data_IF_757305693992
#
_entry.id   IF_757305693992
#
_cell.length_a   1.000
_cell.length_b   1.000
_cell.length_c   1.000
_cell.angle_alpha   90.00
_cell.angle_beta   90.00
_cell.angle_gamma   90.00
#
_symmetry.space_group_name_H-M   'P 1'
#
loop_
_entity.id
_entity.type
_entity.pdbx_description
1 polymer ?
#
# COMPACT_ATOMS: atom_id res chain seq x y z
N UNK A 1 14.48 15.01 -4.27
CA UNK A 1 13.34 14.16 -3.07
C UNK A 1 12.82 15.40 -2.04
N UNK A 2 11.64 15.76 -1.95
CA UNK A 2 11.21 17.35 -0.58
C UNK A 2 10.58 15.97 0.30
N UNK A 3 10.94 14.71 0.70
CA UNK A 3 11.03 13.66 1.65
C UNK A 3 12.18 13.33 2.49
N UNK A 4 12.40 13.28 3.45
CA UNK A 4 13.30 12.95 4.54
C UNK A 4 13.07 11.52 5.39
N UNK A 5 11.89 11.05 5.35
CA UNK A 5 11.36 9.83 5.95
C UNK A 5 9.42 9.65 5.50
N UNK A 6 9.60 8.20 4.52
CA UNK A 6 8.11 7.33 4.10
C UNK A 6 8.02 6.70 4.90
N UNK A 7 7.14 6.41 5.73
CA UNK A 7 6.56 5.33 6.68
C UNK A 7 5.45 4.65 6.02
N UNK A 8 4.98 3.42 5.63
CA UNK A 8 3.94 2.66 5.72
C UNK A 8 3.92 1.96 6.63
N UNK A 9 2.75 1.85 7.38
CA UNK A 9 2.02 0.97 8.24
C UNK A 9 0.56 0.14 7.37
N UNK A 10 1.54 -0.88 7.73
CA UNK A 10 0.31 -2.06 7.22
C UNK A 10 -0.02 -2.88 7.59
N UNK A 11 -0.85 -2.35 8.65
CA UNK A 11 -1.62 -3.28 9.60
C UNK A 11 -1.38 -3.56 11.03
N UNK A 12 0.07 -2.68 11.52
CA UNK A 12 0.66 -2.72 12.63
C UNK A 12 2.11 -2.99 12.10
N UNK A 13 2.39 -3.50 10.67
CA UNK A 13 3.78 -3.54 10.38
C UNK A 13 4.46 -2.34 9.91
N UNK A 14 5.60 -1.88 9.89
CA UNK A 14 6.27 -0.22 9.67
C UNK A 14 7.11 -0.63 8.65
N UNK A 15 7.04 -0.53 7.00
CA UNK A 15 8.24 -0.46 6.62
C UNK A 15 8.32 1.32 6.71
N UNK A 16 9.64 2.01 6.74
CA UNK A 16 10.35 2.96 7.00
C UNK A 16 11.59 3.50 6.11
N UNK A 17 11.52 4.14 5.08
CA UNK A 17 12.49 4.13 4.13
C UNK A 17 13.28 6.26 4.40
N UNK A 18 14.56 5.93 4.60
CA UNK A 18 15.33 7.60 4.88
C UNK A 18 16.27 7.56 3.63
N UNK A 19 15.71 7.59 2.20
CA UNK A 19 16.34 7.79 1.28
C UNK A 19 17.75 7.03 0.89
N UNK A 20 17.83 6.46 1.63
CA UNK A 20 18.76 5.03 1.62
C UNK A 20 18.96 3.84 0.61
N UNK A 21 19.50 3.20 0.47
CA UNK A 21 19.54 1.83 -0.08
C UNK A 21 18.18 1.14 0.48
N UNK A 22 17.64 0.94 -1.00
CA UNK A 22 16.13 -0.12 -0.61
C UNK A 22 16.46 -1.32 -0.08
N UNK A 23 15.85 -2.28 0.69
CA UNK A 23 15.51 -2.79 0.75
C UNK A 23 14.19 -4.10 1.09
N UNK A 24 14.06 -5.02 0.53
CA UNK A 24 12.52 -5.78 0.73
C UNK A 24 12.51 -6.07 2.33
N UNK A 25 11.07 -5.91 2.61
CA UNK A 25 10.52 -5.88 3.94
C UNK A 25 9.24 -6.85 3.63
N UNK A 26 9.20 -8.14 4.08
CA UNK A 26 8.43 -8.62 3.83
C UNK A 26 6.96 -8.34 4.83
N UNK A 27 5.89 -8.41 4.00
CA UNK A 27 4.76 -8.26 4.94
C UNK A 27 3.10 -8.86 5.00
N UNK A 28 2.53 -9.04 5.63
CA UNK A 28 1.39 -9.99 5.72
C UNK A 28 0.67 -8.90 5.65
N UNK A 29 -0.63 -9.13 5.35
CA UNK A 29 -2.01 -8.54 5.46
C UNK A 29 -2.79 -9.36 4.80
N UNK A 30 -4.15 -9.58 5.93
CA UNK A 30 -4.07 -8.54 7.01
C UNK A 30 -3.19 -9.41 7.92
N UNK A 31 -2.73 -8.00 8.50
CA UNK A 31 -2.08 -8.68 9.74
C UNK A 31 -2.12 -9.25 10.89
N UNK A 32 -1.08 -9.52 11.81
CA UNK A 32 -1.78 -10.51 12.64
C UNK A 32 -2.41 -10.05 14.03
N UNK A 33 -2.43 -9.00 13.91
CA UNK A 33 -2.46 -7.77 15.29
C UNK A 33 -4.36 -7.60 14.60
N UNK A 34 -4.55 -7.49 13.60
CA UNK A 34 -5.67 -6.96 12.79
C UNK A 34 -6.23 -5.48 13.39
N UNK A 35 -5.59 -4.89 13.52
CA UNK A 35 -5.42 -2.71 13.68
C UNK A 35 -6.67 -2.38 12.70
N UNK A 36 -7.30 -2.94 11.64
CA UNK A 36 -7.51 -2.66 10.48
C UNK A 36 -7.29 -1.22 9.54
N UNK A 37 -5.73 -0.79 10.19
CA UNK A 37 -5.61 0.66 10.22
C UNK A 37 -4.12 0.12 8.61
N UNK A 38 -4.71 1.24 7.93
CA UNK A 38 -3.09 0.94 6.78
C UNK A 38 -2.77 2.46 7.03
N UNK A 39 -1.69 3.22 7.13
CA UNK A 39 -1.35 4.65 7.23
C UNK A 39 0.34 4.81 6.02
N UNK A 40 -0.11 5.79 5.42
CA UNK A 40 1.23 6.07 4.70
C UNK A 40 1.62 7.67 5.11
N UNK A 41 2.97 7.87 5.67
CA UNK A 41 3.36 8.98 6.12
C UNK A 41 4.56 9.66 5.91
N UNK A 42 4.03 11.23 5.50
CA UNK A 42 5.62 11.41 5.03
C UNK A 42 6.17 12.59 5.10
N UNK A 43 7.47 12.49 6.15
CA UNK A 43 8.06 13.48 7.02
C UNK A 43 9.19 14.42 5.69
N UNK A 44 8.24 16.01 5.46
CA UNK A 44 8.75 16.88 5.13
C UNK A 44 10.32 17.08 5.00
N UNK A 45 10.98 17.70 3.90
CA UNK A 45 12.52 17.91 3.96
C UNK A 45 12.73 19.59 4.66
N UNK A 46 11.80 20.50 4.66
CA UNK A 46 11.63 21.48 5.65
C UNK A 46 11.10 21.72 6.65
N UNK A 47 11.10 20.19 7.41
CA UNK A 47 10.42 20.68 8.80
C UNK A 47 9.02 21.06 9.02
N UNK A 48 8.52 21.35 7.89
CA UNK A 48 6.70 21.20 7.76
C UNK A 48 6.37 19.70 8.99
N UNK A 49 4.88 19.44 9.59
CA UNK A 49 4.21 18.50 9.75
C UNK A 49 4.50 17.21 9.24
N UNK A 50 3.98 16.41 9.83
CA UNK A 50 4.21 15.23 9.12
C UNK A 50 2.51 15.00 8.31
N UNK A 51 2.78 14.79 7.01
CA UNK A 51 1.56 14.68 5.88
C UNK A 51 1.10 13.19 5.87
N UNK A 52 -0.03 13.02 6.17
CA UNK A 52 -0.44 11.24 6.17
C UNK A 52 -1.66 10.93 5.51
N UNK A 53 -1.95 9.89 5.29
CA UNK A 53 -3.06 9.30 4.62
C UNK A 53 -3.40 7.77 5.40
N UNK A 54 -4.74 8.03 5.39
CA UNK A 54 -4.95 6.51 6.28
C UNK A 54 -6.35 5.75 5.57
N UNK A 55 -6.24 4.73 5.97
CA UNK A 55 -7.28 4.26 5.37
C UNK A 55 -7.38 2.72 6.92
N UNK A 56 -8.76 2.68 6.96
CA UNK A 56 -9.05 1.92 7.84
C UNK A 56 -10.43 0.61 8.46
N UNK A 57 -10.22 -0.37 8.64
CA UNK A 57 -11.35 -1.25 8.14
C UNK A 57 -10.60 -2.57 8.12
N UNK A 58 -11.25 -3.84 7.24
CA UNK A 58 -10.87 -4.98 6.95
C UNK A 58 -9.86 -5.17 5.35
N UNK A 59 -10.49 -4.17 4.78
CA UNK A 59 -10.49 -3.94 3.42
C UNK A 59 -9.57 -2.73 3.29
N UNK A 60 -8.81 -2.00 4.11
CA UNK A 60 -7.93 -1.08 4.04
C UNK A 60 -7.14 -0.78 3.15
N UNK A 61 -6.30 -1.81 3.21
CA UNK A 61 -5.05 -2.11 2.24
C UNK A 61 -5.68 -1.85 0.52
N UNK A 62 -6.44 -2.71 0.25
CA UNK A 62 -7.05 -2.61 -1.17
C UNK A 62 -7.95 -1.18 -1.29
N UNK A 63 -8.34 -0.44 -0.42
CA UNK A 63 -8.58 0.60 -1.00
C UNK A 63 -7.32 2.09 -0.97
N UNK A 64 -6.33 1.54 -0.35
CA UNK A 64 -5.04 2.41 0.04
C UNK A 64 -4.91 2.26 -1.85
N UNK A 65 -4.55 0.57 -2.00
CA UNK A 65 -3.86 0.26 -3.61
C UNK A 65 -5.05 0.72 -4.34
N UNK A 66 -6.11 1.10 -4.75
CA UNK A 66 -7.02 1.89 -5.57
C UNK A 66 -6.90 3.43 -5.32
N UNK A 67 -6.25 4.05 -4.20
CA UNK A 67 -6.37 5.53 -4.67
C UNK A 67 -5.10 5.73 -4.62
N UNK A 68 -4.36 4.76 -4.47
CA UNK A 68 -3.21 5.23 -5.75
C UNK A 68 -2.47 4.74 -6.97
N UNK A 69 -1.74 4.81 -7.40
CA UNK A 69 -1.64 4.54 -8.94
C UNK A 69 -0.73 3.18 -8.86
N UNK A 70 -1.40 2.02 -9.23
CA UNK A 70 -0.95 0.81 -9.02
C UNK A 70 -1.18 -0.20 -10.21
N UNK A 71 0.10 -0.73 -10.82
CA UNK A 71 0.03 -0.89 -12.42
C UNK A 71 0.86 -2.55 -12.47
N UNK A 72 0.29 -3.69 -12.92
CA UNK A 72 0.90 -4.63 -12.98
C UNK A 72 2.49 -4.21 -13.96
N UNK A 73 2.97 -5.14 -13.80
CA UNK A 73 4.51 -5.15 -14.42
C UNK A 73 4.98 -6.47 -15.76
N UNK A 74 5.92 -6.72 -16.60
CA UNK A 74 5.78 -7.91 -17.04
C UNK A 74 6.35 -9.00 -16.15
N UNK A 75 6.35 -9.07 -14.66
CA UNK A 75 6.14 -10.71 -14.06
C UNK A 75 4.96 -10.26 -13.14
N UNK A 76 4.42 -11.74 -13.14
CA UNK A 76 3.23 -11.30 -12.70
C UNK A 76 2.44 -11.58 -11.28
N UNK A 77 3.48 -11.56 -10.45
CA UNK A 77 3.95 -11.09 -8.82
C UNK A 77 4.46 -10.20 -8.43
N UNK A 78 4.74 -8.88 -9.62
CA UNK A 78 5.54 -7.58 -9.34
C UNK A 78 5.00 -6.62 -9.80
N UNK A 79 4.62 -5.87 -8.98
CA UNK A 79 3.28 -4.39 -9.11
C UNK A 79 4.73 -2.95 -9.04
N UNK A 80 4.44 -2.13 -9.74
CA UNK A 80 4.50 -0.83 -9.62
C UNK A 80 3.77 -0.19 -8.92
N UNK A 81 3.99 0.84 -7.59
CA UNK A 81 2.88 1.28 -6.66
C UNK A 81 3.16 2.59 -6.61
N UNK A 82 2.48 3.60 -6.58
CA UNK A 82 2.69 4.79 -6.66
C UNK A 82 1.39 5.55 -5.27
N UNK A 83 2.22 5.84 -4.07
CA UNK A 83 0.99 6.30 -2.79
C UNK A 83 1.40 7.81 -2.88
N UNK A 84 0.19 8.45 -2.26
CA UNK A 84 0.95 9.77 -1.87
C UNK A 84 -0.42 10.48 -1.60
N UNK A 85 -0.03 11.52 -1.36
CA UNK A 85 -1.36 12.55 -0.62
C UNK A 85 -1.10 14.03 -0.40
N UNK A 86 -1.43 15.20 -0.97
CA UNK A 86 -1.37 16.43 -0.77
C UNK A 86 -0.08 17.22 -1.20
N UNK A 87 0.48 16.98 -2.48
CA UNK A 87 1.28 16.84 -3.16
C UNK A 87 2.79 15.92 -3.13
N UNK A 88 2.73 15.32 -2.21
CA UNK A 88 3.85 14.54 -2.24
C UNK A 88 3.79 13.09 -2.32
N UNK A 89 4.34 12.06 -2.80
CA UNK A 89 3.97 10.96 -3.28
C UNK A 89 5.56 9.93 -2.94
N UNK A 90 5.10 8.50 -2.85
CA UNK A 90 6.66 7.49 -3.08
C UNK A 90 6.20 6.67 -3.93
N UNK A 91 6.90 6.13 -4.23
CA UNK A 91 6.89 4.70 -5.32
C UNK A 91 7.46 3.52 -4.31
N UNK A 92 6.83 2.43 -4.67
CA UNK A 92 6.98 1.18 -4.86
C UNK A 92 6.97 0.24 -5.24
N UNK A 93 8.03 -1.15 -5.03
CA UNK A 93 7.83 -2.15 -5.84
C UNK A 93 6.95 -3.19 -4.84
N UNK A 94 5.82 -3.81 -5.10
CA UNK A 94 5.07 -4.93 -4.76
C UNK A 94 5.57 -5.84 -5.22
N UNK A 95 6.11 -6.98 -4.50
CA UNK A 95 6.50 -8.10 -4.61
C UNK A 95 5.28 -9.22 -4.05
N UNK A 96 4.19 -9.96 -4.35
CA UNK A 96 3.25 -10.60 -3.75
C UNK A 96 4.06 -11.80 -3.53
N UNK A 97 3.68 -12.77 -2.74
CA UNK A 97 4.14 -14.41 -2.33
C UNK A 97 4.14 -15.16 -3.24
N UNK A 98 2.97 -15.19 -3.88
CA UNK A 98 2.54 -16.40 -4.86
C UNK A 98 2.07 -15.50 -6.22
N UNK A 99 2.04 -15.92 -7.25
CA UNK A 99 1.79 -16.01 -8.78
C UNK A 99 -0.07 -15.62 -8.57
N UNK A 100 -0.52 -16.52 -7.76
CA UNK A 100 -2.21 -16.40 -7.18
C UNK A 100 -2.10 -15.18 -6.23
N UNK A 101 -2.42 -14.17 -6.17
CA UNK A 101 -2.91 -12.53 -5.32
C UNK A 101 -3.86 -12.10 -5.51
N UNK A 102 -4.36 -11.33 -4.79
CA UNK A 102 -5.55 -10.30 -4.60
C UNK A 102 -5.65 -9.24 -5.45
N UNK A 103 -3.84 -9.33 -6.24
CA UNK A 103 -4.38 -7.53 -6.71
C UNK A 103 -4.32 -7.85 -8.42
N UNK A 104 -4.50 -8.40 -9.25
CA UNK A 104 -5.03 -9.03 -10.22
C UNK A 104 -6.24 -8.38 -10.52
N UNK A 105 -7.02 -8.23 -9.65
CA UNK A 105 -8.60 -8.29 -9.43
C UNK A 105 -9.45 -9.21 -9.87
N UNK A 106 -9.27 -10.31 -10.95
CA UNK A 106 -9.67 -11.45 -11.33
C UNK A 106 -10.87 -11.84 -10.28
N UNK A 107 -10.81 -12.03 -9.13
CA UNK A 107 -10.92 -12.62 -7.92
C UNK A 107 -12.06 -11.60 -8.15
N UNK A 108 -12.55 -10.85 -7.86
CA UNK A 108 -13.07 -10.08 -7.57
C UNK A 108 -14.22 -9.62 -8.52
N UNK A 109 -13.57 -9.82 -10.17
CA UNK A 109 -14.78 -9.44 -10.84
C UNK A 109 -16.12 -10.63 -11.11
N UNK A 110 -15.88 -11.46 -10.39
CA UNK A 110 -17.13 -12.66 -10.27
C UNK A 110 -18.45 -12.14 -9.19
N UNK A 111 -17.72 -11.32 -8.59
CA UNK A 111 -19.23 -10.99 -7.64
C UNK A 111 -20.37 -10.10 -7.96
N UNK A 112 -21.31 -10.83 -7.86
CA UNK A 112 -22.72 -10.41 -8.47
C UNK A 112 -23.85 -10.83 -7.53
N UNK A 113 -24.50 -9.67 -6.55
CA UNK A 113 -25.11 -10.46 -6.01
C UNK A 113 -26.59 -11.30 -6.49
N UNK A 114 -26.76 -12.47 -5.87
CA UNK A 114 -28.44 -12.78 -6.74
C UNK A 114 -29.29 -12.25 -6.42
N UNK A 115 -30.13 -12.10 -7.70
CA UNK A 115 -31.25 -10.89 -7.81
C UNK A 115 -32.62 -11.54 -6.28
N UNK A 116 -32.27 -12.91 -6.10
CA UNK A 116 -33.27 -12.73 -5.27
C UNK A 116 -32.72 -14.12 -4.22
N UNK A 117 -32.92 -14.40 -2.71
CA UNK A 117 -32.06 -14.99 -2.09
C UNK A 117 -33.39 -16.47 -1.85
#
# INVERSE_FOLDING_TARGET
PNVTRVTLNLDGQNLVYFNNATRPQPMTWPGKDGTGVISLAFQPVDGSPEIMLNETGSWAWLRMLRAGRFTGTSLSDVYSLRLGTKGMYADFELKAASVENPYNLEMFKKFTCPPQI
#
